data_IF_950028574393
#
_entry.id   IF_950028574393
#
_cell.length_a   1.000
_cell.length_b   1.000
_cell.length_c   1.000
_cell.angle_alpha   90.00
_cell.angle_beta   90.00
_cell.angle_gamma   90.00
#
_symmetry.space_group_name_H-M   'P 1'
#
loop_
_entity.id
_entity.type
_entity.pdbx_description
1 polymer ?
#
# COMPACT_ATOMS: atom_id res chain seq x y z
N UNK A 1 -10.06 4.58 -13.45
CA UNK A 1 -11.49 4.19 -12.15
C UNK A 1 -11.48 2.42 -12.84
N UNK A 2 -11.37 1.77 -11.58
CA UNK A 2 -11.34 0.50 -12.24
C UNK A 2 -13.00 0.03 -11.41
N UNK A 3 -13.52 -0.18 -12.75
CA UNK A 3 -14.97 -0.53 -12.96
C UNK A 3 -15.63 -1.63 -12.48
N UNK A 4 -14.61 -2.67 -11.23
CA UNK A 4 -14.83 -3.51 -10.47
C UNK A 4 -14.90 -3.57 -9.13
N UNK A 5 -14.45 -4.22 -8.44
CA UNK A 5 -14.20 -4.41 -6.77
C UNK A 5 -13.15 -3.96 -6.15
N UNK A 6 -12.54 -3.63 -6.97
CA UNK A 6 -10.86 -2.63 -6.30
C UNK A 6 -11.13 -2.40 -4.91
N UNK A 7 -10.30 -2.75 -3.94
CA UNK A 7 -10.48 -2.37 -2.58
C UNK A 7 -10.06 -1.10 -2.33
N UNK A 8 -11.06 -0.48 -1.84
CA UNK A 8 -10.49 1.13 -1.61
C UNK A 8 -10.27 1.71 0.15
N UNK A 9 -9.10 0.94 0.61
CA UNK A 9 -8.59 1.70 1.95
C UNK A 9 -7.54 2.18 1.70
N UNK A 10 -6.96 2.31 3.14
CA UNK A 10 -5.31 3.60 3.26
C UNK A 10 -4.50 2.84 4.48
N UNK A 11 -3.75 2.39 4.53
CA UNK A 11 -2.86 1.96 5.49
C UNK A 11 -1.68 3.55 5.84
N UNK A 12 -1.28 3.74 7.12
CA UNK A 12 -0.36 4.18 8.01
C UNK A 12 0.15 3.18 8.56
N UNK A 13 1.80 3.18 8.89
CA UNK A 13 2.82 2.68 9.53
C UNK A 13 3.86 3.69 10.04
N UNK A 14 3.54 3.37 11.40
CA UNK A 14 4.26 4.76 12.27
C UNK A 14 5.90 4.11 12.51
N UNK A 15 6.65 4.84 12.94
CA UNK A 15 7.95 5.18 13.68
C UNK A 15 7.91 4.05 14.59
N UNK A 16 7.08 4.11 15.39
CA UNK A 16 6.97 3.19 16.72
C UNK A 16 5.92 2.32 16.84
N UNK A 17 5.66 1.32 15.19
CA UNK A 17 4.87 0.14 15.13
C UNK A 17 4.14 0.54 14.92
N UNK A 18 2.93 1.44 15.38
CA UNK A 18 1.58 1.64 15.54
C UNK A 18 1.17 1.37 13.84
N UNK A 19 0.12 0.50 13.59
CA UNK A 19 -0.71 0.75 12.55
C UNK A 19 -1.85 1.10 12.23
N UNK A 20 -2.20 1.93 11.71
CA UNK A 20 -3.98 2.86 11.22
C UNK A 20 -4.33 2.02 10.02
N UNK A 21 -5.53 1.68 9.89
CA UNK A 21 -6.21 0.99 8.56
C UNK A 21 -7.56 2.03 8.61
N UNK A 22 -7.63 2.78 7.29
CA UNK A 22 -9.02 2.76 6.87
C UNK A 22 -9.53 2.08 5.79
N UNK A 23 -10.75 1.45 6.09
CA UNK A 23 -11.26 0.73 5.06
C UNK A 23 -12.87 1.13 4.24
N UNK A 24 -13.00 1.63 3.08
CA UNK A 24 -13.82 2.32 2.76
C UNK A 24 -15.04 1.44 1.84
N UNK A 25 -14.56 0.80 0.64
CA UNK A 25 -15.03 0.00 -0.47
C UNK A 25 -14.80 -1.09 -0.65
N UNK A 26 -15.13 -2.55 -1.12
CA UNK A 26 -15.07 -3.08 -1.63
C UNK A 26 -13.50 -4.17 -0.63
N UNK A 27 -13.89 -4.05 0.73
CA UNK A 27 -12.73 -4.73 1.47
C UNK A 27 -13.53 -5.08 2.38
N UNK A 28 -13.06 -6.30 3.84
CA UNK A 28 -13.90 -7.25 4.62
C UNK A 28 -14.55 -6.12 5.61
N UNK A 29 -13.44 -5.20 6.16
CA UNK A 29 -13.27 -4.38 7.41
C UNK A 29 -13.64 -2.69 6.68
N UNK A 30 -14.84 -2.70 6.86
CA UNK A 30 -14.62 -0.54 6.81
C UNK A 30 -14.40 -0.39 8.13
N UNK A 31 -13.91 1.16 7.71
CA UNK A 31 -13.71 1.75 9.11
C UNK A 31 -12.29 1.56 9.46
N UNK A 32 -12.32 2.68 10.43
CA UNK A 32 -10.54 3.14 11.79
C UNK A 32 -10.23 1.36 12.20
N UNK A 33 -9.50 0.56 11.90
CA UNK A 33 -8.39 -0.03 12.56
C UNK A 33 -7.50 -0.12 13.02
N UNK A 34 -6.90 -0.05 13.72
CA UNK A 34 -5.84 0.23 14.82
C UNK A 34 -5.09 -1.31 14.68
N UNK A 35 -3.35 -1.70 14.44
CA UNK A 35 -2.39 -2.58 15.11
C UNK A 35 -0.92 -2.26 15.25
N UNK A 36 -0.22 -3.27 15.29
CA UNK A 36 0.83 -2.76 15.81
C UNK A 36 2.13 -3.78 15.41
N UNK A 37 3.24 -3.38 15.01
CA UNK A 37 4.45 -4.44 14.35
C UNK A 37 5.51 -3.57 15.76
N UNK A 38 6.51 -5.00 15.51
CA UNK A 38 7.66 -4.61 16.17
C UNK A 38 8.91 -4.03 15.05
N UNK A 39 9.45 -2.93 16.45
CA UNK A 39 10.27 -1.88 15.59
C UNK A 39 11.16 -2.02 14.68
N UNK A 40 11.33 -3.77 15.06
CA UNK A 40 12.25 -4.41 13.94
C UNK A 40 12.30 -4.57 12.27
N UNK A 41 10.61 -4.66 12.06
CA UNK A 41 9.86 -4.86 10.57
C UNK A 41 9.53 -3.42 10.44
N UNK A 42 9.50 -2.04 11.38
CA UNK A 42 9.42 -0.73 10.62
C UNK A 42 10.94 -0.70 10.15
N UNK A 43 12.19 -1.26 10.87
CA UNK A 43 13.27 -0.61 10.19
C UNK A 43 13.68 -1.64 8.80
N UNK A 44 13.10 -2.45 8.93
CA UNK A 44 13.02 -3.25 7.82
C UNK A 44 12.23 -3.15 6.45
N UNK A 45 10.78 -2.33 6.74
CA UNK A 45 9.77 -1.72 6.08
C UNK A 45 11.18 -0.37 5.24
N UNK A 46 11.93 0.40 6.21
CA UNK A 46 12.31 1.48 6.24
C UNK A 46 13.93 0.93 4.96
N UNK A 47 14.34 0.07 5.34
CA UNK A 47 15.49 -0.10 4.81
C UNK A 47 15.30 -0.61 3.25
N UNK A 48 13.73 -1.23 2.68
CA UNK A 48 13.39 -1.57 1.23
C UNK A 48 13.24 -0.17 0.81
N UNK A 49 12.54 0.92 1.50
CA UNK A 49 12.40 2.18 1.32
C UNK A 49 13.87 2.71 0.30
N UNK A 50 14.81 2.85 1.06
CA UNK A 50 16.14 3.26 0.45
C UNK A 50 16.80 2.17 -0.43
N UNK A 51 16.68 0.63 -0.35
CA UNK A 51 17.18 -0.22 -1.20
C UNK A 51 16.59 0.02 -2.69
N UNK A 52 14.99 0.43 -2.69
CA UNK A 52 14.17 1.11 -3.49
C UNK A 52 14.81 2.47 -4.57
N UNK A 53 15.79 2.92 -3.81
CA UNK A 53 16.07 4.15 -4.08
C UNK A 53 14.72 5.53 -4.37
N UNK A 54 13.37 5.07 -3.21
CA UNK A 54 12.44 5.52 -3.69
C UNK A 54 12.14 7.39 -3.71
N UNK A 55 13.60 7.84 -3.29
CA UNK A 55 13.22 9.39 -3.97
C UNK A 55 13.65 9.99 -4.61
N UNK A 56 14.26 8.65 -5.58
CA UNK A 56 14.64 9.05 -6.84
C UNK A 56 13.92 8.38 -7.76
N UNK A 57 12.73 8.12 -7.30
CA UNK A 57 11.43 7.61 -8.87
C UNK A 57 10.38 8.51 -9.04
N UNK A 58 10.34 8.41 -10.22
CA UNK A 58 9.10 9.72 -11.05
C UNK A 58 8.70 9.38 -9.49
N UNK A 59 7.34 10.88 -9.68
CA UNK A 59 6.06 10.94 -8.90
C UNK A 59 4.70 10.40 -9.29
N UNK A 60 5.39 10.06 -10.43
CA UNK A 60 3.82 8.84 -11.17
C UNK A 60 4.62 7.75 -11.92
N UNK A 61 3.63 6.84 -12.34
CA UNK A 61 4.03 5.86 -12.98
C UNK A 61 2.35 5.78 -13.81
N UNK A 62 2.00 6.18 -15.03
CA UNK A 62 0.55 6.16 -16.09
C UNK A 62 1.01 5.27 -16.81
N UNK A 63 -0.30 4.57 -17.09
CA UNK A 63 -0.76 3.70 -18.64
C UNK A 63 -2.08 4.10 -19.56
N UNK A 64 -2.08 4.59 -20.50
CA UNK A 64 -3.38 4.41 -21.19
C UNK A 64 -4.46 3.40 -20.88
N UNK A 65 -4.49 2.63 -19.63
CA UNK A 65 -5.44 2.19 -19.38
C UNK A 65 -6.63 2.53 -17.94
N UNK A 66 -7.62 1.98 -18.36
CA UNK A 66 -8.89 3.03 -17.90
C UNK A 66 -9.30 2.03 -16.60
N UNK A 67 -9.06 0.89 -16.24
CA UNK A 67 -9.68 -0.35 -14.96
C UNK A 67 -8.27 -0.53 -14.07
N UNK A 68 -7.16 -0.14 -14.42
CA UNK A 68 -6.02 -0.29 -13.25
C UNK A 68 -6.53 0.52 -12.16
N UNK A 69 -5.71 -0.38 -10.85
CA UNK A 69 -6.26 -0.13 -9.80
C UNK A 69 -4.82 0.80 -9.24
N UNK A 70 -5.40 1.99 -8.71
CA UNK A 70 -4.20 3.33 -8.40
C UNK A 70 -3.25 2.91 -7.27
N UNK A 71 -2.28 2.57 -6.74
CA UNK A 71 -1.44 2.44 -5.58
C UNK A 71 -1.13 3.82 -5.42
N UNK A 72 -0.86 4.43 -4.26
CA UNK A 72 0.21 5.59 -3.83
C UNK A 72 0.88 5.07 -2.82
N UNK A 73 1.58 5.31 -2.69
CA UNK A 73 2.82 4.84 -1.64
C UNK A 73 3.60 6.07 -1.43
N UNK A 74 3.86 6.65 -0.09
CA UNK A 74 4.15 8.13 0.58
C UNK A 74 5.29 7.72 1.68
N UNK A 75 6.68 8.18 1.66
CA UNK A 75 7.51 7.53 2.96
C UNK A 75 7.70 9.52 3.18
N UNK A 76 7.71 9.77 4.78
CA UNK A 76 8.14 10.78 5.44
C UNK A 76 9.39 10.05 6.59
N UNK A 77 11.10 10.71 5.78
CA UNK A 77 12.11 10.10 6.78
C UNK A 77 12.83 11.26 6.73
N UNK A 78 13.75 11.06 7.42
CA UNK A 78 14.83 12.19 7.68
C UNK A 78 14.47 13.41 7.32
N UNK A 79 13.19 13.94 7.72
CA UNK A 79 12.39 15.19 7.14
C UNK A 79 11.98 15.79 5.81
N UNK A 80 12.35 14.47 4.79
CA UNK A 80 12.17 14.24 4.03
C UNK A 80 10.75 14.00 3.30
N UNK A 81 9.80 13.92 2.58
CA UNK A 81 8.83 13.47 2.17
C UNK A 81 9.20 13.41 0.57
N UNK A 82 8.63 12.09 0.29
CA UNK A 82 8.37 11.35 -1.04
C UNK A 82 6.96 10.81 -1.13
N UNK A 83 5.97 10.95 -2.28
CA UNK A 83 5.13 9.99 -2.56
C UNK A 83 5.07 9.98 -4.24
N UNK A 84 4.66 8.24 -4.32
CA UNK A 84 4.54 8.33 -5.75
C UNK A 84 3.15 7.26 -5.99
N UNK A 85 2.83 7.84 -7.11
CA UNK A 85 1.26 7.01 -7.83
C UNK A 85 1.84 6.44 -8.73
N UNK A 86 1.35 4.94 -8.26
CA UNK A 86 1.37 3.94 -9.55
C UNK A 86 0.06 3.36 -9.94
N UNK A 87 -0.17 3.90 -11.26
CA UNK A 87 -1.57 3.85 -11.93
C UNK A 87 -1.71 2.61 -12.81
N UNK A 88 0.29 1.82 -12.79
CA UNK A 88 0.02 0.60 -13.88
C UNK A 88 0.97 0.09 -13.70
N UNK A 89 1.06 -1.09 -12.76
CA UNK A 89 2.41 -1.95 -12.07
C UNK A 89 3.20 -2.38 -12.65
N UNK A 90 3.24 -2.45 -14.63
CA UNK A 90 4.37 -3.07 -15.95
C UNK A 90 4.84 -2.14 -15.85
N UNK A 91 4.48 -0.80 -15.63
CA UNK A 91 5.48 0.35 -16.01
C UNK A 91 6.40 1.23 -14.81
N UNK A 92 5.82 0.54 -14.10
CA UNK A 92 7.21 1.02 -12.05
C UNK A 92 8.25 -0.19 -12.73
N UNK A 93 9.32 0.47 -12.10
CA UNK A 93 10.40 -0.20 -11.71
C UNK A 93 10.21 -1.72 -10.35
N UNK A 94 10.41 -2.86 -10.66
CA UNK A 94 10.25 -4.00 -10.08
C UNK A 94 10.83 -3.83 -7.96
N UNK A 95 11.32 -2.80 -8.03
CA UNK A 95 11.39 -2.59 -6.90
C UNK A 95 10.73 -1.69 -6.47
N UNK A 96 10.18 -0.87 -6.76
CA UNK A 96 8.25 -0.18 -6.35
C UNK A 96 7.16 -1.33 -6.13
N UNK A 97 7.07 -1.90 -7.07
CA UNK A 97 6.34 -3.11 -6.69
C UNK A 97 6.74 -4.39 -5.72
N UNK A 98 8.17 -4.38 -5.38
CA UNK A 98 8.61 -5.39 -4.04
C UNK A 98 8.25 -4.45 -2.96
N UNK A 99 8.48 -2.96 -3.01
CA UNK A 99 8.28 -2.06 -2.02
C UNK A 99 6.45 -2.16 -1.47
N UNK A 100 5.89 -2.41 -2.75
CA UNK A 100 4.47 -2.06 -2.56
C UNK A 100 4.20 -3.38 -1.63
N UNK A 101 4.30 -4.33 -1.95
CA UNK A 101 4.11 -5.59 -1.67
C UNK A 101 4.46 -6.14 -0.51
N UNK A 102 5.83 -5.24 0.01
CA UNK A 102 6.19 -5.29 1.38
C UNK A 102 5.37 -4.54 2.63
N UNK A 103 4.97 -3.75 2.48
CA UNK A 103 3.63 -2.47 2.88
C UNK A 103 3.02 -3.23 3.20
N UNK A 104 2.21 -4.60 2.22
CA UNK A 104 1.01 -4.93 2.67
C UNK A 104 1.34 -5.86 3.56
N UNK A 105 2.49 -7.33 3.10
CA UNK A 105 3.04 -7.87 4.21
C UNK A 105 3.02 -7.40 5.55
N UNK A 106 3.81 -6.13 6.07
CA UNK A 106 4.14 -5.58 6.97
C UNK A 106 2.93 -5.61 7.92
N UNK A 107 1.84 -4.65 7.04
CA UNK A 107 0.51 -3.70 7.55
C UNK A 107 0.11 -4.97 7.88
N UNK A 108 0.02 -6.39 7.53
CA UNK A 108 -0.89 -7.29 7.67
C UNK A 108 -2.48 -6.78 6.84
N UNK A 109 -2.29 -5.61 5.77
CA UNK A 109 -3.30 -5.34 5.25
C UNK A 109 -4.25 -6.30 5.18
N UNK A 110 -3.93 -7.52 4.54
CA UNK A 110 -4.74 -8.75 4.16
C UNK A 110 -6.07 -8.72 4.82
N UNK A 111 -5.69 -9.07 6.31
CA UNK A 111 -6.80 -9.51 7.21
C UNK A 111 -7.89 -8.41 7.28
N UNK A 112 -7.83 -7.42 6.61
CA UNK A 112 -9.03 -6.43 6.24
C UNK A 112 -9.39 -6.44 5.11
N UNK A 113 -8.75 -6.19 4.15
CA UNK A 113 -8.85 -6.35 2.37
C UNK A 113 -9.89 -7.50 2.12
N UNK A 114 -9.04 -9.04 2.23
CA UNK A 114 -10.23 -9.88 1.93
C UNK A 114 -10.29 -10.23 3.29
N UNK A 115 -11.53 -10.97 2.56
CA UNK A 115 -12.63 -12.12 3.44
C UNK A 115 -11.66 -13.57 3.93
N UNK A 116 -12.39 -14.11 4.96
CA UNK A 116 -11.64 -15.45 5.12
C UNK A 116 -11.44 -16.29 3.79
N UNK A 117 -12.13 -16.28 2.97
CA UNK A 117 -12.06 -16.76 1.82
C UNK A 117 -10.63 -16.61 0.83
N UNK A 118 -10.22 -15.10 1.19
CA UNK A 118 -9.07 -15.11 0.00
C UNK A 118 -9.56 -14.10 -1.18
N UNK A 119 -11.00 -14.36 -1.59
CA UNK A 119 -11.54 -13.52 -1.92
C UNK A 119 -12.31 -11.84 -2.27
N UNK A 120 -11.94 -11.04 -3.64
CA UNK A 120 -12.62 -9.82 -3.82
C UNK A 120 -14.04 -9.60 -3.06
N UNK A 121 -14.43 -8.68 -2.27
CA UNK A 121 -15.79 -8.56 -1.31
C UNK A 121 -16.42 -7.91 -2.13
N UNK A 122 -17.47 -9.09 -3.13
CA UNK A 122 -18.40 -8.32 -4.07
C UNK A 122 -19.29 -9.25 -2.98
N UNK A 123 -20.32 -8.07 -2.47
CA UNK A 123 -21.59 -8.43 -1.78
C UNK A 123 -22.72 -7.41 -3.29
N UNK A 124 -23.59 -8.26 -4.14
CA UNK A 124 -24.46 -8.23 -4.70
C UNK A 124 -25.84 -7.73 -4.02
#
# INVERSE_FOLDING_TARGET
>A
MCPGACPDYSVFVYGDGRIVYEGRRYVAVKGRREGRILGTRVKQLLDQFYKANYFSLKDRYDAIATDGAITKTSIFADGKTKEVVNCYPSQAPEELYQLEKMIDEISQSGRWVRDQAGQPVLRA
#
